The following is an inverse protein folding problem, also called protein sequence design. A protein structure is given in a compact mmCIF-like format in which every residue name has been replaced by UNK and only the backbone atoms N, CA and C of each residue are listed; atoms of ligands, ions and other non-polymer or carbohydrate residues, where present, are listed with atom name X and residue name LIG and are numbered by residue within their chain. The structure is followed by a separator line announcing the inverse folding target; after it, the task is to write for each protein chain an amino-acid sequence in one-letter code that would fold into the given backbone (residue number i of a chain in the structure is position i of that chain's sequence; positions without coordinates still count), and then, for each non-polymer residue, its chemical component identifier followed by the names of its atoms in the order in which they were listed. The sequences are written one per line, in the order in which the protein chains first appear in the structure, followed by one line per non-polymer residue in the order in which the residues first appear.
data_IF_497967489770
#
_entry.id   IF_497967489770
#
_cell.length_a   1.000
_cell.length_b   1.000
_cell.length_c   1.000
_cell.angle_alpha   90.00
_cell.angle_beta   90.00
_cell.angle_gamma   90.00
#
_symmetry.space_group_name_H-M   'P 1'
#
loop_
_entity.id
_entity.type
_entity.pdbx_description
1 polymer ?
#
# COMPACT_ATOMS: atom_id res chain seq x y z
N UNK A 1 -15.39 0.19 8.48
CA UNK A 1 -14.63 0.81 7.27
C UNK A 1 -15.18 2.15 7.63
N UNK A 2 -16.45 2.65 7.68
CA UNK A 2 -16.67 4.12 7.31
C UNK A 2 -15.65 5.24 7.75
N UNK A 3 -15.43 4.88 8.85
CA UNK A 3 -14.48 5.83 9.77
C UNK A 3 -13.25 6.46 8.77
N UNK A 4 -12.31 5.64 8.13
CA UNK A 4 -11.69 6.22 7.06
C UNK A 4 -11.65 6.68 5.97
N UNK A 5 -13.23 6.93 5.70
CA UNK A 5 -13.38 7.36 4.85
C UNK A 5 -13.97 8.84 5.11
N UNK A 6 -14.12 9.22 5.78
CA UNK A 6 -14.40 10.43 6.80
C UNK A 6 -13.56 11.03 7.57
N UNK A 7 -11.93 10.44 8.25
CA UNK A 7 -10.96 10.79 8.52
C UNK A 7 -10.13 10.12 8.06
N UNK A 8 -8.85 10.78 7.67
CA UNK A 8 -7.14 9.99 7.59
C UNK A 8 -7.05 8.85 8.44
N UNK A 9 -6.51 7.73 8.86
CA UNK A 9 -5.95 6.94 9.69
C UNK A 9 -4.33 7.37 10.34
N UNK A 10 -4.75 6.93 11.46
CA UNK A 10 -3.59 7.62 12.18
C UNK A 10 -1.83 7.07 11.61
N UNK A 11 -1.16 8.22 11.52
CA UNK A 11 0.33 8.21 10.62
C UNK A 11 0.82 6.18 11.40
N UNK A 12 0.85 6.32 12.78
CA UNK A 12 1.30 5.33 13.23
C UNK A 12 0.66 4.11 12.94
N UNK A 13 -0.68 4.00 12.29
CA UNK A 13 -1.05 2.23 11.68
C UNK A 13 -0.04 2.13 10.22
N UNK A 14 0.07 2.87 9.58
CA UNK A 14 1.21 3.08 8.71
C UNK A 14 2.46 2.71 8.83
N UNK A 15 3.08 2.83 9.93
CA UNK A 15 4.23 2.75 10.39
C UNK A 15 4.48 1.10 11.15
N UNK A 16 3.48 0.80 11.57
CA UNK A 16 2.91 -0.39 12.50
C UNK A 16 2.96 -1.58 11.12
N UNK A 17 1.84 -1.14 10.10
CA UNK A 17 2.20 -1.80 9.21
C UNK A 17 3.71 -2.09 8.29
N UNK A 18 4.25 -1.12 8.52
CA UNK A 18 5.44 -1.04 7.68
C UNK A 18 6.47 -2.37 8.27
N UNK A 19 6.25 -2.00 9.70
CA UNK A 19 7.05 -3.21 10.83
C UNK A 19 6.85 -4.18 10.54
N UNK A 20 5.67 -4.41 10.41
CA UNK A 20 5.03 -5.80 10.28
C UNK A 20 5.76 -6.65 8.83
N UNK A 21 5.35 -5.81 7.75
CA UNK A 21 5.57 -6.42 6.15
C UNK A 21 7.28 -6.64 6.60
N UNK A 22 8.11 -5.73 6.77
CA UNK A 22 9.62 -5.51 7.10
C UNK A 22 9.86 -7.16 8.11
N UNK A 23 9.25 -7.26 9.43
CA UNK A 23 9.53 -8.13 9.66
C UNK A 23 8.96 -9.93 9.32
N UNK A 24 7.97 -9.80 8.57
CA UNK A 24 7.56 -11.31 7.76
C UNK A 24 8.53 -11.37 6.65
N UNK A 25 8.85 -9.92 5.42
CA UNK A 25 10.06 -10.38 4.57
C UNK A 25 11.14 -11.11 4.92
N UNK A 26 11.73 -10.79 6.65
CA UNK A 26 12.81 -11.51 6.91
C UNK A 26 12.48 -13.05 7.38
N UNK A 27 11.48 -13.65 6.96
CA UNK A 27 11.24 -14.66 7.49
C UNK A 27 11.01 -15.50 6.16
N UNK A 28 10.89 -14.56 4.86
CA UNK A 28 10.70 -15.14 3.62
C UNK A 28 12.32 -15.27 3.03
N UNK A 29 12.30 -16.28 1.93
CA UNK A 29 12.85 -15.72 0.53
C UNK A 29 12.73 -15.33 -0.17
N UNK A 30 13.70 -15.00 -1.12
CA UNK A 30 13.45 -13.93 -2.35
C UNK A 30 11.83 -14.03 -2.71
N UNK A 31 11.88 -15.32 -3.43
CA UNK A 31 10.94 -15.49 -4.63
C UNK A 31 9.58 -15.45 -3.76
N UNK A 32 8.80 -15.53 -2.21
CA UNK A 32 7.65 -15.24 -1.66
C UNK A 32 8.34 -14.00 -1.02
N UNK A 33 8.95 -13.56 -1.23
CA UNK A 33 8.64 -11.66 -0.72
C UNK A 33 8.00 -10.96 -2.18
N UNK A 34 9.06 -11.64 -3.13
CA UNK A 34 8.51 -10.80 -4.32
C UNK A 34 7.01 -11.08 -5.01
N UNK A 35 6.50 -12.41 -4.70
CA UNK A 35 4.98 -12.99 -4.52
C UNK A 35 4.28 -12.16 -3.68
N UNK A 36 4.81 -11.99 -2.09
CA UNK A 36 3.90 -10.96 -1.35
C UNK A 36 4.33 -9.78 -1.71
N UNK A 37 4.67 -9.37 -2.09
CA UNK A 37 4.99 -7.86 -2.60
C UNK A 37 3.86 -8.05 -3.71
N UNK A 38 4.02 -8.04 -4.73
CA UNK A 38 3.46 -8.56 -5.99
C UNK A 38 1.60 -8.56 -6.24
N UNK A 39 1.05 -8.95 -4.89
CA UNK A 39 -0.31 -9.74 -4.53
C UNK A 39 -0.57 -8.10 -3.65
N UNK A 40 0.00 -8.16 -3.14
CA UNK A 40 0.00 -6.68 -2.28
C UNK A 40 -0.04 -5.28 -2.94
N UNK A 41 0.76 -5.37 -4.11
CA UNK A 41 0.59 -4.10 -4.71
C UNK A 41 -0.28 -4.41 -5.60
N UNK A 42 -0.70 -5.26 -6.50
CA UNK A 42 -2.09 -5.75 -7.17
C UNK A 42 -3.21 -4.98 -6.45
N UNK A 43 -3.62 -5.58 -5.05
CA UNK A 43 -4.82 -5.09 -4.31
C UNK A 43 -4.45 -3.61 -3.93
N UNK A 44 -3.71 -2.99 -3.97
CA UNK A 44 -3.16 -1.46 -3.39
C UNK A 44 -3.80 -1.10 -4.79
N UNK A 45 -2.96 -1.19 -6.05
CA UNK A 45 -3.09 -0.52 -7.32
C UNK A 45 -4.80 -0.80 -7.48
N UNK A 46 -5.39 -1.80 -7.50
CA UNK A 46 -7.06 -1.84 -7.48
C UNK A 46 -8.23 -0.99 -6.65
N UNK A 47 -7.44 -0.93 -5.80
CA UNK A 47 -7.91 0.11 -4.76
C UNK A 47 -7.80 1.33 -5.35
N UNK A 48 -6.82 2.12 -5.53
CA UNK A 48 -6.32 3.01 -6.22
C UNK A 48 -7.15 3.59 -7.28
N UNK A 49 -7.34 2.67 -8.25
CA UNK A 49 -8.06 2.66 -9.33
C UNK A 49 -9.61 2.58 -9.55
N UNK A 50 -10.08 1.74 -8.32
CA UNK A 50 -11.56 2.12 -8.00
C UNK A 50 -12.13 3.08 -7.12
N UNK A 51 -10.95 4.00 -6.47
CA UNK A 51 -11.24 4.85 -5.68
C UNK A 51 -11.58 5.87 -6.90
N UNK A 52 -10.91 5.97 -7.74
CA UNK A 52 -10.96 7.07 -9.13
C UNK A 52 -10.18 8.38 -8.99
N UNK A 53 -8.99 8.39 -8.95
CA UNK A 53 -8.24 9.75 -9.08
C UNK A 53 -9.33 10.98 -9.51
N UNK A 54 -9.53 12.09 -8.82
CA UNK A 54 -10.21 12.87 -8.41
C UNK A 54 -11.62 13.17 -9.22
N UNK A 55 -12.72 12.14 -8.51
CA UNK A 55 -14.04 12.50 -9.52
C UNK A 55 -14.13 10.93 -10.56
N UNK A 56 -13.40 9.92 -10.68
CA UNK A 56 -13.47 9.28 -11.57
C UNK A 56 -13.20 9.91 -12.98
N UNK A 57 -12.81 10.58 -13.61
CA UNK A 57 -11.75 10.81 -14.58
C UNK A 57 -10.13 10.74 -14.00
N UNK A 58 -9.74 9.62 -14.69
CA UNK A 58 -8.46 9.30 -15.67
C UNK A 58 -7.01 9.83 -14.79
N UNK A 59 -6.41 8.73 -13.63
CA UNK A 59 -5.19 8.95 -13.33
C UNK A 59 -5.21 9.24 -11.87
N UNK A 60 -4.85 8.10 -11.19
CA UNK A 60 -3.75 8.12 -9.84
C UNK A 60 -3.46 9.27 -9.84
N UNK A 61 -3.82 9.66 -8.27
CA UNK A 61 -3.39 11.03 -7.83
C UNK A 61 -1.75 10.84 -7.66
N UNK A 62 -0.90 12.40 -7.72
CA UNK A 62 0.42 12.53 -7.26
C UNK A 62 0.49 11.52 -5.92
N UNK A 63 -0.33 12.05 -4.69
CA UNK A 63 -0.33 11.52 -3.40
C UNK A 63 -1.02 9.97 -3.65
N UNK A 64 -1.27 9.64 -4.52
CA UNK A 64 -2.01 7.78 -4.87
C UNK A 64 -0.41 6.83 -5.17
N UNK A 65 0.08 7.79 -6.06
CA UNK A 65 1.51 7.62 -6.57
C UNK A 65 2.36 7.72 -5.61
N UNK A 66 2.88 8.52 -4.41
CA UNK A 66 3.56 8.77 -3.46
C UNK A 66 3.22 7.61 -2.41
N UNK A 67 1.96 7.28 -2.13
CA UNK A 67 1.50 6.59 -1.19
C UNK A 67 2.15 4.48 -1.57
N UNK A 68 1.38 4.28 -3.07
CA UNK A 68 1.76 3.08 -3.72
C UNK A 68 3.38 2.81 -3.59
N UNK A 69 4.76 4.00 -3.89
CA UNK A 69 5.82 4.25 -3.76
C UNK A 69 5.96 3.62 -2.03
N UNK A 70 5.44 4.11 -1.38
CA UNK A 70 5.50 4.58 0.23
C UNK A 70 5.09 2.93 0.73
N UNK A 71 4.52 1.67 -0.34
CA UNK A 71 3.65 0.95 0.09
C UNK A 71 4.94 -0.54 -0.61
N UNK A 72 5.43 -0.12 -1.64
CA UNK A 72 6.21 -0.60 -2.47
C UNK A 72 7.91 -0.33 -1.73
N UNK A 73 8.39 -0.10 -0.42
CA UNK A 73 9.08 0.38 -0.18
C UNK A 73 9.39 -0.64 1.43
N UNK A 74 8.63 -0.85 2.00
CA UNK A 74 8.33 -1.40 2.60
C UNK A 74 8.97 -3.12 2.55
N UNK A 75 8.60 -3.66 1.22
CA UNK A 75 9.44 -4.91 0.85
C UNK A 75 10.90 -4.67 0.91
N UNK A 76 11.13 -3.33 0.66
CA UNK A 76 13.02 -3.98 0.29
C UNK A 76 13.81 -3.76 1.67
N UNK A 77 13.91 -5.11 2.23
CA UNK A 77 14.53 -5.28 3.34
C UNK A 77 15.77 -6.25 2.68
#
# INVERSE_FOLDING_TARGET
MSAWLKKKPDPALLEAWKQYVQALCNKLNVHERDALRDEVMADARSVAEAAGGILGLGRTSAEEKAMLKTLEEAFRT
#
